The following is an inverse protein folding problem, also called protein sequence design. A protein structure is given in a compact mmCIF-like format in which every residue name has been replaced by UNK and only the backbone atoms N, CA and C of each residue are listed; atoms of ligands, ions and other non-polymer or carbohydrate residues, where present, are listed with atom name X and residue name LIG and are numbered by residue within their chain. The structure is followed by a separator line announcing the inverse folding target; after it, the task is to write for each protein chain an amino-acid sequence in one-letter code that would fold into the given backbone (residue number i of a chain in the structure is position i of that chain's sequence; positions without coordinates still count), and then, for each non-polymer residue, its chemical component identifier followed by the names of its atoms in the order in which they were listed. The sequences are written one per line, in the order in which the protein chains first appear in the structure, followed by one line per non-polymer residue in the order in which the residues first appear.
data_IF_940429777833
#
_entry.id   IF_940429777833
#
_cell.length_a   1.000
_cell.length_b   1.000
_cell.length_c   1.000
_cell.angle_alpha   90.00
_cell.angle_beta   90.00
_cell.angle_gamma   90.00
#
_symmetry.space_group_name_H-M   'P 1'
#
loop_
_entity.id
_entity.type
_entity.pdbx_description
1 polymer ?
#
# COMPACT_ATOMS: atom_id res chain seq x y z
N UNK A 1 2.39 4.46 25.92
CA UNK A 1 2.04 4.35 24.49
C UNK A 1 3.69 4.82 23.76
N UNK A 2 4.37 3.76 23.15
CA UNK A 2 5.53 4.46 22.54
C UNK A 2 5.04 5.69 21.04
N UNK A 3 5.64 6.22 21.51
CA UNK A 3 5.04 7.54 20.91
C UNK A 3 5.82 7.08 18.90
N UNK A 4 4.41 7.06 17.97
CA UNK A 4 4.59 6.17 16.51
C UNK A 4 5.19 7.70 15.91
N UNK A 5 6.48 7.27 15.48
CA UNK A 5 7.34 8.41 14.74
C UNK A 5 6.53 8.36 13.15
N UNK A 6 5.42 9.00 13.01
CA UNK A 6 4.78 8.93 11.94
C UNK A 6 4.48 9.75 11.04
N UNK A 7 4.69 10.27 9.77
CA UNK A 7 5.96 11.17 8.86
C UNK A 7 3.94 11.07 7.58
N UNK A 8 3.56 12.28 7.50
CA UNK A 8 2.66 12.69 6.88
C UNK A 8 3.32 12.67 5.23
N UNK A 9 2.65 12.35 3.91
CA UNK A 9 3.00 12.44 2.47
C UNK A 9 1.84 12.20 1.84
N UNK A 10 1.81 13.23 1.42
CA UNK A 10 0.42 13.76 0.09
C UNK A 10 0.83 14.40 -1.28
N UNK A 11 0.29 14.21 -1.94
CA UNK A 11 0.13 15.26 -3.34
C UNK A 11 -0.08 16.19 -3.56
N UNK A 12 -0.17 16.92 -4.77
CA UNK A 12 -0.47 18.13 -4.57
C UNK A 12 -2.20 18.28 -4.37
N UNK A 13 -2.48 19.15 -3.60
CA UNK A 13 -3.85 19.61 -2.83
C UNK A 13 -4.49 18.65 -1.65
N UNK A 14 -3.60 17.29 -1.47
CA UNK A 14 -4.32 16.67 -0.49
C UNK A 14 -3.45 16.89 0.70
N UNK A 15 -4.13 16.49 2.03
CA UNK A 15 -4.06 17.45 3.28
C UNK A 15 -3.84 15.92 4.23
N UNK A 16 -2.66 16.25 4.94
CA UNK A 16 -2.51 15.31 6.17
C UNK A 16 -2.56 16.24 7.64
N UNK A 17 -3.53 16.14 8.22
CA UNK A 17 -3.63 17.10 9.73
C UNK A 17 -4.03 16.67 10.73
N UNK A 18 -3.21 16.50 11.40
CA UNK A 18 -3.24 16.08 13.29
C UNK A 18 -4.46 16.78 13.94
N UNK A 19 -5.44 16.44 14.06
CA UNK A 19 -6.71 17.55 14.90
C UNK A 19 -6.44 17.51 16.09
N UNK A 20 -6.30 16.28 16.88
CA UNK A 20 -5.92 16.40 17.80
C UNK A 20 -4.67 15.27 18.31
N UNK A 21 -3.66 15.09 19.37
CA UNK A 21 -2.64 14.58 19.53
C UNK A 21 -2.98 13.13 19.60
N UNK A 22 -2.61 12.99 18.19
CA UNK A 22 -2.73 10.53 17.76
C UNK A 22 -3.93 10.70 16.81
N UNK A 23 -4.43 12.22 16.64
CA UNK A 23 -5.74 11.88 15.73
C UNK A 23 -5.59 12.54 14.35
N UNK A 24 -5.83 12.06 13.23
CA UNK A 24 -5.20 12.60 11.73
C UNK A 24 -6.57 12.54 10.90
N UNK A 25 -6.57 13.57 10.19
CA UNK A 25 -7.63 14.17 9.08
C UNK A 25 -6.79 13.97 8.03
N UNK A 26 -6.72 12.99 7.15
CA UNK A 26 -6.97 12.71 5.78
C UNK A 26 -7.60 13.05 4.71
N UNK A 27 -6.95 13.75 3.29
CA UNK A 27 -7.81 14.19 2.53
C UNK A 27 -7.35 14.52 1.35
N UNK A 28 -7.95 14.12 0.38
CA UNK A 28 -7.68 14.36 -1.30
C UNK A 28 -8.22 15.07 -2.02
N UNK A 29 -8.42 16.12 -2.82
CA UNK A 29 -9.80 16.64 -3.48
C UNK A 29 -10.06 15.36 -4.78
N UNK A 30 -11.27 16.16 -4.92
CA UNK A 30 -11.80 15.29 -6.16
C UNK A 30 -10.85 15.84 -7.41
N UNK A 31 -11.16 14.98 -8.55
CA UNK A 31 -10.70 15.14 -10.00
C UNK A 31 -10.49 14.21 -10.73
N UNK A 32 -10.12 14.20 -12.34
CA UNK A 32 -10.10 13.40 -12.93
C UNK A 32 -9.04 12.13 -12.92
N UNK A 33 -9.85 11.11 -13.65
CA UNK A 33 -8.90 9.89 -13.66
C UNK A 33 -7.79 9.83 -14.50
N UNK A 34 -6.69 9.05 -13.92
CA UNK A 34 -5.71 8.72 -14.48
C UNK A 34 -4.12 9.94 -13.69
N UNK A 35 -4.77 10.50 -12.58
CA UNK A 35 -4.21 11.50 -11.74
C UNK A 35 -3.68 10.75 -10.62
N UNK A 36 -3.00 10.44 -9.79
CA UNK A 36 -2.60 9.97 -8.28
C UNK A 36 -2.63 10.75 -7.58
N UNK A 37 -3.39 10.43 -6.60
CA UNK A 37 -3.57 11.37 -5.55
C UNK A 37 -3.35 10.54 -4.21
N UNK A 38 -2.97 10.90 -2.92
CA UNK A 38 -2.40 10.34 -1.90
C UNK A 38 -2.12 11.36 -0.71
N UNK A 39 -3.20 10.66 0.11
CA UNK A 39 -2.79 11.32 1.78
C UNK A 39 -2.43 10.25 2.25
N UNK A 40 -1.92 10.30 3.02
CA UNK A 40 -0.96 9.42 4.18
C UNK A 40 -0.12 9.12 5.55
N UNK A 41 0.12 9.00 6.21
CA UNK A 41 0.93 8.60 7.18
C UNK A 41 1.64 7.26 7.21
N UNK A 42 3.33 7.50 7.25
CA UNK A 42 4.03 6.17 6.87
C UNK A 42 5.27 6.21 8.24
N UNK A 43 5.70 5.11 8.43
CA UNK A 43 6.87 5.36 9.40
C UNK A 43 8.28 4.46 9.28
N UNK A 44 8.35 4.67 7.63
CA UNK A 44 9.37 3.40 6.55
C UNK A 44 9.56 4.22 5.87
N UNK A 45 9.31 5.71 5.17
CA UNK A 45 10.13 6.16 4.16
C UNK A 45 11.27 6.27 4.02
N UNK A 46 11.83 6.71 5.36
CA UNK A 46 13.52 7.35 5.43
C UNK A 46 14.21 6.33 5.44
N UNK A 47 13.75 5.09 5.97
CA UNK A 47 14.37 3.81 6.00
C UNK A 47 14.44 2.38 5.56
N UNK A 48 15.79 2.18 5.36
CA UNK A 48 16.39 0.82 4.11
C UNK A 48 15.25 0.05 4.93
N UNK A 49 14.53 -1.04 4.53
CA UNK A 49 14.17 -2.25 4.83
C UNK A 49 14.60 -3.38 5.85
N UNK A 50 15.71 -3.34 6.40
CA UNK A 50 15.76 -3.44 7.68
C UNK A 50 15.65 -3.11 8.58
N UNK A 51 15.61 -1.55 9.19
CA UNK A 51 15.40 -0.41 9.70
C UNK A 51 13.93 -0.55 9.72
N UNK A 52 13.03 -1.21 9.39
CA UNK A 52 11.39 -1.20 9.79
C UNK A 52 11.29 -1.74 11.53
N UNK A 53 10.56 -0.26 11.87
CA UNK A 53 10.28 -0.52 13.16
C UNK A 53 9.45 -1.86 13.37
N UNK A 54 8.64 -2.55 12.35
CA UNK A 54 7.59 -3.18 12.73
C UNK A 54 8.16 -4.80 12.75
N UNK A 55 8.49 -5.63 13.78
CA UNK A 55 8.53 -6.57 13.61
C UNK A 55 7.94 -7.76 14.54
N UNK A 56 7.79 -9.06 13.90
CA UNK A 56 7.01 -9.75 14.94
C UNK A 56 7.73 -10.31 16.29
N UNK A 57 7.09 -10.47 17.30
CA UNK A 57 5.31 -10.60 17.81
C UNK A 57 5.60 -8.97 17.92
N UNK A 58 4.10 -8.28 17.76
CA UNK A 58 3.71 -7.18 18.19
C UNK A 58 1.85 -7.01 18.06
N UNK A 59 1.63 -5.81 18.26
CA UNK A 59 0.38 -5.77 18.49
C UNK A 59 0.02 -4.30 18.07
N UNK A 60 -1.19 -4.34 17.22
CA UNK A 60 -1.61 -2.53 16.79
C UNK A 60 -3.03 -3.15 17.22
N UNK A 61 -3.07 -1.94 18.01
CA UNK A 61 -4.57 -0.56 18.18
C UNK A 61 -4.90 0.36 17.40
N UNK A 62 -6.08 0.51 16.36
CA UNK A 62 -6.53 1.22 15.80
C UNK A 62 -7.51 1.70 15.80
N UNK A 63 -7.95 2.64 15.80
CA UNK A 63 -9.53 3.06 15.38
C UNK A 63 -9.22 4.02 14.10
N UNK A 64 -10.58 3.96 13.15
CA UNK A 64 -9.91 4.82 11.49
C UNK A 64 -11.66 4.49 11.47
N UNK A 65 -12.73 5.50 10.70
CA UNK A 65 -13.70 5.55 9.85
C UNK A 65 -13.18 6.33 8.74
N UNK A 66 -14.49 6.15 7.75
CA UNK A 66 -14.42 7.09 6.54
C UNK A 66 -15.29 8.44 6.88
N UNK A 67 -15.23 9.17 6.37
CA UNK A 67 -16.00 10.86 6.66
C UNK A 67 -17.54 10.29 5.53
N UNK A 68 -17.67 9.13 4.58
CA UNK A 68 -18.63 8.85 4.11
C UNK A 68 -18.50 7.45 3.52
N UNK A 69 -19.44 6.14 3.32
CA UNK A 69 -19.58 4.94 3.27
C UNK A 69 -19.52 4.75 1.51
N UNK A 70 -19.80 6.16 1.03
CA UNK A 70 -19.43 5.75 -0.65
C UNK A 70 -17.81 6.65 -1.65
N UNK A 71 -17.15 6.95 -0.16
CA UNK A 71 -15.83 7.89 -0.90
C UNK A 71 -14.71 7.43 -1.83
N UNK A 72 -15.06 7.98 -2.99
CA UNK A 72 -13.99 7.54 -4.32
C UNK A 72 -12.89 6.90 -4.21
N UNK A 73 -12.39 5.37 -4.33
CA UNK A 73 -11.60 5.55 -4.24
C UNK A 73 -11.09 4.60 -3.17
N UNK A 74 -9.92 4.13 -2.57
CA UNK A 74 -9.11 3.54 -1.60
C UNK A 74 -8.88 4.21 -0.38
N UNK A 75 -9.10 3.57 0.63
CA UNK A 75 -8.57 4.09 2.33
C UNK A 75 -7.97 2.78 3.06
N UNK A 76 -7.38 2.70 4.09
CA UNK A 76 -7.35 2.40 5.11
C UNK A 76 -5.95 2.15 5.33
N UNK A 77 -5.62 1.17 6.38
CA UNK A 77 -4.22 0.76 6.90
C UNK A 77 -3.66 -0.56 6.66
N UNK A 78 -2.52 -0.68 6.94
CA UNK A 78 -1.68 -2.02 7.44
C UNK A 78 -0.30 -1.86 7.45
N UNK A 79 0.06 -3.10 7.68
CA UNK A 79 1.83 -3.50 7.48
C UNK A 79 2.60 -3.93 5.77
N UNK A 80 3.13 -3.36 5.17
CA UNK A 80 3.69 -3.26 3.96
C UNK A 80 5.57 -3.54 4.05
N UNK A 81 5.51 -4.32 3.30
CA UNK A 81 6.91 -4.23 3.46
C UNK A 81 8.02 -3.52 2.37
N UNK A 82 7.47 -2.46 1.12
CA UNK A 82 7.86 -1.47 0.50
C UNK A 82 8.30 -2.44 -0.79
N UNK A 83 8.36 -3.33 -1.35
CA UNK A 83 8.80 -4.47 -2.66
C UNK A 83 9.14 -3.40 -3.71
N UNK A 84 8.68 -2.56 -3.88
CA UNK A 84 8.93 -1.71 -5.41
C UNK A 84 9.52 -0.43 -5.23
N UNK A 85 10.31 -0.38 -4.14
CA UNK A 85 10.50 1.34 -3.80
C UNK A 85 11.94 1.41 -5.02
N UNK A 86 12.24 0.70 -6.01
CA UNK A 86 12.51 1.68 -7.22
C UNK A 86 11.72 3.12 -7.76
N UNK A 87 11.44 3.78 -6.78
CA UNK A 87 10.91 4.87 -7.62
C UNK A 87 11.50 5.82 -9.04
N UNK A 88 11.59 5.07 -9.52
CA UNK A 88 11.19 6.41 -10.82
C UNK A 88 10.23 7.48 -10.46
N UNK A 89 10.23 8.33 -9.54
CA UNK A 89 10.03 9.64 -9.47
C UNK A 89 8.80 9.78 -8.58
N UNK A 90 8.06 8.95 -8.13
CA UNK A 90 6.92 8.76 -6.84
C UNK A 90 7.95 8.92 -5.52
N UNK A 91 8.04 10.19 -5.03
CA UNK A 91 8.07 10.96 -3.37
C UNK A 91 9.15 10.18 -3.14
N UNK A 92 10.29 10.72 -3.03
CA UNK A 92 11.78 11.05 -1.50
C UNK A 92 12.28 10.17 -0.95
N UNK A 93 11.76 8.82 -0.95
CA UNK A 93 12.17 7.69 -0.01
C UNK A 93 13.37 7.34 -0.33
N UNK A 94 14.13 6.14 0.30
CA UNK A 94 15.03 5.57 0.63
C UNK A 94 15.18 4.65 -0.76
N UNK A 95 16.10 4.77 -1.99
CA UNK A 95 15.76 3.76 -3.00
C UNK A 95 16.25 1.79 -2.30
N UNK A 96 15.05 0.97 -1.83
CA UNK A 96 15.29 -0.20 -1.95
C UNK A 96 15.26 -1.27 -3.24
N UNK A 97 16.36 -1.92 -2.96
CA UNK A 97 16.32 -3.39 -3.74
C UNK A 97 14.97 -3.66 -3.91
N UNK A 98 14.60 -4.10 -4.99
CA UNK A 98 13.14 -5.25 -5.13
C UNK A 98 13.19 -6.02 -4.31
N UNK A 99 11.97 -6.82 -3.54
CA UNK A 99 11.78 -7.66 -3.21
C UNK A 99 10.14 -8.15 -3.38
N UNK A 100 9.96 -9.49 -3.15
CA UNK A 100 8.80 -9.90 -3.44
C UNK A 100 7.61 -9.32 -2.11
N UNK A 101 6.05 -8.97 -2.56
CA UNK A 101 5.50 -8.61 -1.46
C UNK A 101 4.94 -9.02 -0.48
N UNK A 102 4.97 -8.58 0.88
CA UNK A 102 4.39 -8.89 1.89
C UNK A 102 3.78 -7.36 2.71
N UNK A 103 2.61 -8.01 3.17
CA UNK A 103 1.87 -7.34 3.48
C UNK A 103 0.65 -7.82 4.72
N UNK A 104 -0.01 -6.84 5.35
CA UNK A 104 -1.95 -7.39 6.19
C UNK A 104 -2.40 -5.79 5.41
N UNK A 105 -3.28 -5.68 4.74
CA UNK A 105 -3.82 -4.53 4.92
C UNK A 105 -5.75 -4.69 5.19
N UNK A 106 -5.90 -3.43 5.71
CA UNK A 106 -7.30 -3.85 5.74
C UNK A 106 -7.79 -1.94 5.34
N UNK A 107 -8.92 -2.44 3.84
CA UNK A 107 -9.32 -1.30 3.00
C UNK A 107 -10.53 -1.42 3.24
N UNK A 108 -10.92 -0.25 2.99
CA UNK A 108 -12.44 -0.17 1.99
C UNK A 108 -12.22 0.02 0.70
N UNK A 109 -12.96 0.18 -0.41
CA UNK A 109 -12.98 -0.09 -1.61
C UNK A 109 -14.07 0.70 -2.67
N UNK A 110 -14.05 1.89 -3.01
CA UNK A 110 -15.85 1.76 -3.67
C UNK A 110 -15.77 1.60 -4.85
N UNK A 111 -16.86 1.26 -5.39
CA UNK A 111 -16.68 0.91 -6.66
C UNK A 111 -16.61 1.97 -7.53
N UNK A 112 -15.85 1.32 -9.09
CA UNK A 112 -15.37 0.33 -9.50
C UNK A 112 -14.08 0.19 -9.04
N UNK A 113 -13.62 -1.24 -8.34
CA UNK A 113 -12.30 -1.34 -8.30
C UNK A 113 -12.30 -2.77 -8.00
N UNK A 114 -10.88 -2.79 -8.42
CA UNK A 114 -10.32 -4.26 -8.59
C UNK A 114 -8.86 -4.90 -7.33
N UNK A 115 -8.90 -4.57 -6.53
CA UNK A 115 -8.47 -4.37 -5.24
C UNK A 115 -7.96 -5.90 -5.12
N UNK A 116 -9.05 -6.93 -5.32
CA UNK A 116 -8.56 -8.44 -5.56
C UNK A 116 -8.12 -8.75 -6.25
N UNK A 117 -7.00 -9.77 -6.65
CA UNK A 117 -6.09 -10.34 -7.30
C UNK A 117 -7.00 -11.87 -7.17
N UNK A 118 -8.37 -11.84 -6.70
CA UNK A 118 -8.91 -13.22 -7.30
C UNK A 118 -10.41 -12.69 -7.96
N UNK A 119 -10.53 -13.41 -8.98
CA UNK A 119 -12.24 -12.87 -9.80
C UNK A 119 -13.07 -13.38 -8.64
N UNK A 120 -13.16 -14.24 -7.98
CA UNK A 120 -14.46 -14.72 -7.08
C UNK A 120 -14.51 -14.35 -5.50
N UNK A 121 -13.40 -13.41 -5.27
CA UNK A 121 -13.91 -11.97 -4.40
C UNK A 121 -14.28 -10.90 -4.62
N UNK A 122 -14.86 -10.48 -3.63
CA UNK A 122 -15.12 -8.93 -3.78
C UNK A 122 -14.28 -8.28 -3.78
N UNK A 123 -13.94 -7.67 -4.89
CA UNK A 123 -12.91 -6.24 -4.68
C UNK A 123 -13.48 -4.61 -4.26
N UNK A 124 -14.24 -4.66 -4.01
CA UNK A 124 -15.06 -3.76 -3.41
C UNK A 124 -15.49 -3.89 -1.99
N UNK A 125 -15.95 -2.92 -1.13
CA UNK A 125 -16.28 -2.68 0.32
C UNK A 125 -14.93 -3.10 1.20
N UNK A 126 -15.21 -3.61 2.59
CA UNK A 126 -14.70 -3.75 3.50
C UNK A 126 -13.63 -4.66 3.24
N UNK A 127 -12.14 -4.87 3.51
CA UNK A 127 -11.39 -6.33 2.75
C UNK A 127 -10.43 -6.02 3.89
N UNK A 128 -9.87 -7.25 3.95
CA UNK A 128 -8.63 -7.45 5.16
C UNK A 128 -8.10 -8.94 4.13
N UNK A 129 -7.05 -8.22 3.59
CA UNK A 129 -5.98 -9.26 3.29
C UNK A 129 -4.56 -9.64 3.57
N UNK A 130 -3.85 -10.41 3.20
CA UNK A 130 -2.50 -10.68 3.23
C UNK A 130 -1.66 -10.99 1.96
N UNK A 131 -0.40 -10.76 1.86
CA UNK A 131 0.11 -11.34 1.38
C UNK A 131 1.43 -11.60 2.15
N UNK A 132 1.68 -12.78 1.59
CA UNK A 132 2.98 -13.80 1.91
C UNK A 132 3.83 -13.96 0.57
N UNK A 133 4.68 -13.75 0.30
CA UNK A 133 5.70 -14.16 -0.04
C UNK A 133 7.11 -14.77 0.23
N UNK A 134 7.65 -15.95 -0.21
CA UNK A 134 9.30 -16.16 0.14
C UNK A 134 10.05 -15.14 -0.25
N UNK A 135 11.11 -15.25 0.78
CA UNK A 135 12.35 -14.26 1.19
C UNK A 135 13.18 -14.51 -0.50
N UNK A 136 13.39 -14.36 -1.44
CA UNK A 136 14.21 -14.26 -2.30
C UNK A 136 14.83 -13.38 -2.46
N UNK A 137 16.21 -13.64 -2.27
CA UNK A 137 17.41 -12.24 -2.58
C UNK A 137 16.99 -11.74 -3.75
N UNK A 138 17.39 -10.77 -3.92
CA UNK A 138 16.77 -9.78 -4.84
C UNK A 138 18.03 -9.99 -6.05
N UNK A 139 19.03 -10.55 -6.18
CA UNK A 139 19.86 -11.07 -7.28
C UNK A 139 19.35 -11.96 -7.86
N UNK A 140 18.65 -13.17 -7.32
CA UNK A 140 18.09 -14.14 -7.77
C UNK A 140 16.31 -13.81 -8.14
N UNK A 141 15.80 -12.62 -8.31
CA UNK A 141 14.49 -11.92 -8.75
C UNK A 141 14.40 -11.53 -10.17
N UNK A 142 16.38 -11.25 -10.13
CA UNK A 142 16.71 -10.56 -11.66
C UNK A 142 16.42 -12.02 -13.00
N UNK A 143 16.39 -12.87 -12.04
CA UNK A 143 16.59 -13.95 -13.00
C UNK A 143 14.95 -14.25 -14.11
N UNK A 144 14.02 -13.65 -13.11
CA UNK A 144 12.74 -13.57 -13.43
C UNK A 144 12.44 -12.43 -14.86
N UNK A 145 13.46 -11.35 -14.74
CA UNK A 145 13.18 -10.73 -15.54
C UNK A 145 12.96 -10.99 -16.81
N UNK A 146 13.18 -11.81 -17.73
CA UNK A 146 13.11 -12.24 -19.00
C UNK A 146 11.23 -12.77 -19.44
N UNK A 147 10.92 -13.41 -17.70
CA UNK A 147 9.04 -13.97 -18.18
C UNK A 147 8.80 -12.54 -17.54
N UNK A 148 8.64 -11.12 -17.78
CA UNK A 148 7.98 -9.76 -17.32
C UNK A 148 6.96 -10.03 -18.37
N UNK A 149 7.35 -9.59 -20.00
CA UNK A 149 6.80 -9.96 -20.89
C UNK A 149 5.13 -10.73 -21.02
N UNK A 150 5.49 -11.72 -19.89
CA UNK A 150 4.17 -12.98 -19.81
C UNK A 150 3.52 -12.25 -19.17
N UNK A 151 3.38 -11.56 -18.22
CA UNK A 151 2.49 -11.05 -17.39
C UNK A 151 1.74 -9.53 -18.20
N UNK A 152 1.91 -9.21 -19.17
CA UNK A 152 1.17 -8.64 -20.16
C UNK A 152 -0.15 -8.87 -21.06
N UNK A 153 0.34 -10.57 -20.94
CA UNK A 153 -0.73 -11.55 -21.61
C UNK A 153 -1.73 -11.47 -21.13
N UNK A 154 -2.98 -11.47 -21.23
CA UNK A 154 -3.77 -12.02 -20.44
C UNK A 154 -4.01 -13.18 -19.97
N UNK A 155 -4.56 -14.04 -21.14
CA UNK A 155 -4.21 -15.45 -20.33
C UNK A 155 -3.44 -15.77 -19.57
N UNK A 156 -2.18 -15.74 -19.60
CA UNK A 156 -1.29 -15.67 -18.47
C UNK A 156 -1.65 -14.85 -17.39
N UNK A 157 -2.00 -13.69 -16.87
CA UNK A 157 -2.49 -13.18 -15.76
C UNK A 157 -3.49 -14.11 -15.34
N UNK A 158 -4.29 -14.29 -15.84
CA UNK A 158 -5.50 -15.19 -15.71
C UNK A 158 -5.31 -16.03 -14.36
N UNK A 159 -4.22 -16.69 -15.03
CA UNK A 159 -3.58 -17.91 -14.25
C UNK A 159 -3.02 -17.70 -12.71
N UNK A 160 -2.61 -16.25 -12.70
CA UNK A 160 -2.53 -16.09 -11.52
C UNK A 160 -3.62 -15.57 -10.61
N UNK A 161 -5.22 -15.09 -11.34
CA UNK A 161 -6.03 -14.75 -10.10
C UNK A 161 -7.10 -15.82 -9.94
N UNK A 162 -6.54 -16.99 -9.41
CA UNK A 162 -6.99 -17.80 -9.20
C UNK A 162 -7.72 -18.00 -7.61
#
# INVERSE_FOLDING_TARGET
MSNLDLRAKSTLDAVVTEIHPNHWRLSIPAGSSGKYRLAQLDDYADLKRKGFPWRAPFTLRLEACASASDLPGTWGFGLWNDPFSISFGFGGGVRRFPALPNAAWFFFASLPNYLSFRDDLPAAGQLAATFHSLKIPAPLLALGVPALPLFVLRPFVRLFRR
#
